data_IF_791809862535
#
_entry.id   IF_791809862535
#
_cell.length_a   1.000
_cell.length_b   1.000
_cell.length_c   1.000
_cell.angle_alpha   90.00
_cell.angle_beta   90.00
_cell.angle_gamma   90.00
#
_symmetry.space_group_name_H-M   'P 1'
#
loop_
_entity.id
_entity.type
_entity.pdbx_description
1 polymer ?
#
# COMPACT_ATOMS: atom_id res chain seq x y z
N UNK A 1 -22.26 9.00 18.99
CA UNK A 1 -22.06 7.48 19.16
C UNK A 1 -22.01 6.89 18.00
N UNK A 2 -23.08 7.03 16.71
CA UNK A 2 -22.54 5.67 15.75
C UNK A 2 -21.68 6.05 14.85
N UNK A 3 -20.80 7.40 14.54
CA UNK A 3 -18.96 7.80 14.43
C UNK A 3 -18.26 7.13 15.21
N UNK A 4 -18.88 6.94 16.75
CA UNK A 4 -17.38 6.43 17.35
C UNK A 4 -17.20 4.89 17.48
N UNK A 5 -18.66 4.71 16.85
CA UNK A 5 -18.38 2.85 17.09
C UNK A 5 -17.29 2.59 15.82
N UNK A 6 -17.57 3.85 14.26
CA UNK A 6 -17.59 2.89 13.32
C UNK A 6 -15.73 3.58 13.29
N UNK A 7 -15.02 4.22 13.67
CA UNK A 7 -13.29 5.03 14.16
C UNK A 7 -13.44 3.80 14.92
N UNK A 8 -13.43 3.18 16.24
CA UNK A 8 -13.33 2.17 17.03
C UNK A 8 -12.85 0.72 15.80
N UNK A 9 -13.93 0.52 15.13
CA UNK A 9 -13.80 -0.88 14.29
C UNK A 9 -13.09 -0.75 13.12
N UNK A 10 -12.47 0.78 12.76
CA UNK A 10 -11.45 0.83 11.86
C UNK A 10 -10.23 0.73 12.62
N UNK A 11 -10.21 1.25 13.96
CA UNK A 11 -8.83 0.69 14.76
C UNK A 11 -8.40 -0.38 14.73
N UNK A 12 -9.23 -1.02 15.25
CA UNK A 12 -9.51 -2.51 15.85
C UNK A 12 -8.90 -3.59 14.91
N UNK A 13 -9.34 -3.01 13.93
CA UNK A 13 -9.57 -3.59 12.60
C UNK A 13 -7.93 -3.55 11.92
N UNK A 14 -7.13 -2.11 12.30
CA UNK A 14 -6.07 -2.10 11.50
C UNK A 14 -4.83 -2.65 12.35
N UNK A 15 -5.01 -2.80 13.21
CA UNK A 15 -4.30 -3.29 14.55
C UNK A 15 -4.21 -5.00 14.63
N UNK A 16 -4.96 -5.22 14.55
CA UNK A 16 -5.62 -7.15 14.13
C UNK A 16 -4.44 -7.19 13.13
N UNK A 17 -4.60 -6.90 11.97
CA UNK A 17 -4.24 -7.11 10.55
C UNK A 17 -2.86 -6.77 10.56
N UNK A 18 -2.10 -5.03 10.73
CA UNK A 18 -0.61 -5.62 11.07
C UNK A 18 -0.09 -6.42 12.41
N UNK A 19 -0.71 -6.82 14.08
CA UNK A 19 -0.26 -7.81 14.23
C UNK A 19 -0.43 -9.43 13.74
N UNK A 20 -1.13 -9.15 12.86
CA UNK A 20 -1.03 -10.59 12.04
C UNK A 20 0.16 -10.75 10.87
N UNK A 21 0.03 -9.65 10.04
CA UNK A 21 1.48 -9.21 9.79
C UNK A 21 2.56 -9.31 10.40
N UNK A 22 2.89 -8.74 11.19
CA UNK A 22 3.93 -8.84 12.31
C UNK A 22 4.14 -10.51 12.45
N UNK A 23 3.77 -11.36 12.75
CA UNK A 23 3.43 -12.42 13.54
C UNK A 23 4.17 -13.85 12.50
N UNK A 24 3.47 -13.15 11.38
CA UNK A 24 4.40 -14.24 9.65
C UNK A 24 5.19 -13.40 9.18
N UNK A 25 5.51 -12.44 9.42
CA UNK A 25 6.76 -11.68 9.35
C UNK A 25 8.01 -12.26 10.61
N UNK A 26 7.97 -11.93 11.70
CA UNK A 26 8.59 -12.85 12.70
C UNK A 26 9.10 -14.32 12.53
N UNK A 27 8.07 -15.03 12.00
CA UNK A 27 7.94 -16.56 11.97
C UNK A 27 9.26 -17.20 10.68
N UNK A 28 8.62 -16.15 9.53
CA UNK A 28 9.34 -16.08 8.13
C UNK A 28 10.93 -16.15 8.42
N UNK A 29 11.57 -15.09 9.45
CA UNK A 29 12.54 -14.77 9.68
C UNK A 29 13.48 -15.34 11.10
N UNK A 30 12.56 -15.74 11.98
CA UNK A 30 12.77 -16.99 12.60
C UNK A 30 13.13 -18.36 12.05
N UNK A 31 11.71 -18.55 11.02
CA UNK A 31 12.56 -20.12 9.70
C UNK A 31 14.02 -20.10 9.57
N UNK A 32 14.36 -19.05 8.95
CA UNK A 32 15.65 -18.61 8.08
C UNK A 32 16.77 -18.71 8.80
N UNK A 33 16.76 -18.30 9.94
CA UNK A 33 17.97 -17.88 11.24
C UNK A 33 18.26 -19.65 11.52
N UNK A 34 17.03 -19.99 11.88
CA UNK A 34 17.02 -21.66 12.23
C UNK A 34 17.55 -22.43 11.39
N UNK A 35 17.33 -22.64 10.01
CA UNK A 35 17.81 -23.35 9.03
C UNK A 35 19.38 -22.90 8.37
N UNK A 36 19.93 -21.85 9.18
CA UNK A 36 21.49 -21.23 8.70
C UNK A 36 21.58 -20.50 7.32
N UNK A 37 19.81 -20.23 6.64
CA UNK A 37 20.42 -19.47 5.72
C UNK A 37 20.39 -17.75 5.97
N UNK A 38 21.57 -17.67 5.84
CA UNK A 38 21.48 -15.95 6.47
C UNK A 38 21.12 -14.94 5.70
N UNK A 39 20.17 -14.05 6.03
CA UNK A 39 19.30 -12.90 5.40
C UNK A 39 19.56 -11.99 3.84
N UNK A 40 18.77 -12.28 3.28
CA UNK A 40 18.78 -11.53 1.80
C UNK A 40 18.27 -10.27 1.76
N UNK A 41 18.85 -9.55 0.79
CA UNK A 41 17.91 -8.31 0.75
C UNK A 41 16.43 -8.42 0.64
N UNK A 42 15.94 -9.29 -0.02
CA UNK A 42 14.70 -9.36 0.30
C UNK A 42 14.16 -9.26 1.51
N UNK A 43 14.46 -9.76 2.67
CA UNK A 43 14.45 -10.03 3.68
C UNK A 43 14.57 -8.42 4.62
N UNK A 44 15.48 -7.77 4.02
CA UNK A 44 15.78 -6.20 4.69
C UNK A 44 14.25 -5.57 3.74
N UNK A 45 14.42 -5.86 3.18
CA UNK A 45 13.03 -4.83 2.15
C UNK A 45 11.79 -4.84 3.01
N UNK A 46 11.29 -6.44 3.20
CA UNK A 46 10.46 -7.09 3.68
C UNK A 46 9.86 -6.00 5.19
N UNK A 47 11.30 -6.26 6.17
CA UNK A 47 11.38 -5.43 7.92
C UNK A 47 11.10 -4.31 7.38
N UNK A 48 11.96 -3.78 6.30
CA UNK A 48 11.75 -1.98 6.06
C UNK A 48 9.87 -1.88 5.51
N UNK A 49 9.36 -2.44 4.95
CA UNK A 49 7.98 -2.21 4.04
C UNK A 49 7.02 -2.33 5.35
N UNK A 50 7.89 -3.20 6.61
CA UNK A 50 6.42 -3.47 7.95
C UNK A 50 6.36 -2.21 8.46
N UNK A 51 8.45 -1.98 9.05
CA UNK A 51 8.24 -0.68 9.53
C UNK A 51 7.77 0.22 9.05
N UNK A 52 7.59 0.75 7.84
CA UNK A 52 7.05 1.61 7.46
C UNK A 52 5.26 1.63 7.31
N UNK A 53 4.87 0.43 7.30
CA UNK A 53 3.36 0.37 7.36
C UNK A 53 2.96 0.77 9.20
N UNK A 54 3.78 0.32 9.78
CA UNK A 54 3.50 0.77 11.72
C UNK A 54 3.92 1.71 11.45
N UNK A 55 4.34 2.28 11.18
CA UNK A 55 4.49 4.36 11.35
C UNK A 55 3.55 4.80 10.58
N UNK A 56 3.08 4.02 9.23
CA UNK A 56 1.78 5.28 8.67
C UNK A 56 0.45 4.65 9.88
N UNK A 57 -0.05 3.51 10.34
CA UNK A 57 -0.88 2.95 11.43
C UNK A 57 -0.96 3.71 12.27
N UNK A 58 0.28 4.20 13.02
CA UNK A 58 0.65 4.48 14.34
C UNK A 58 -0.18 6.31 13.95
N UNK A 59 0.52 6.86 12.85
CA UNK A 59 0.59 8.34 12.46
C UNK A 59 -1.19 8.12 12.48
N UNK A 60 -1.55 7.29 11.24
CA UNK A 60 -3.37 7.19 11.09
C UNK A 60 -3.94 7.15 12.55
N UNK A 61 -3.81 5.96 13.38
CA UNK A 61 -4.65 6.33 14.60
C UNK A 61 -3.83 7.59 15.49
N UNK A 62 -3.03 8.12 15.54
CA UNK A 62 -3.14 9.65 16.33
C UNK A 62 -3.84 10.43 15.59
N UNK A 63 -4.17 10.50 14.14
CA UNK A 63 -5.05 11.81 13.31
C UNK A 63 -6.36 11.58 13.85
N UNK A 64 -6.61 10.32 13.89
CA UNK A 64 -8.09 9.91 14.46
C UNK A 64 -8.97 10.30 15.74
N UNK A 65 -7.42 10.04 16.86
CA UNK A 65 -7.72 10.79 17.60
C UNK A 65 -7.47 12.52 18.02
N UNK A 66 -7.41 12.75 16.52
CA UNK A 66 -7.38 14.33 16.68
C UNK A 66 -9.11 14.52 15.89
N UNK A 67 -9.36 13.89 15.76
CA UNK A 67 -10.95 14.06 15.42
C UNK A 67 -11.13 13.82 13.48
N UNK A 68 -9.85 13.30 12.75
CA UNK A 68 -10.03 13.17 11.77
C UNK A 68 -10.88 11.57 11.77
N UNK A 69 -12.37 12.12 10.56
CA UNK A 69 -13.33 10.61 10.57
C UNK A 69 -14.47 11.81 11.03
N UNK A 70 -14.95 12.73 11.71
CA UNK A 70 -16.07 13.54 12.06
C UNK A 70 -16.19 14.51 11.33
N UNK A 71 -17.20 15.14 11.18
CA UNK A 71 -17.82 16.48 10.11
C UNK A 71 -16.62 17.69 10.28
N UNK A 72 -16.33 18.21 9.31
CA UNK A 72 -15.23 19.28 9.18
C UNK A 72 -15.25 20.34 9.52
N UNK A 73 -16.83 20.65 9.76
CA UNK A 73 -17.25 21.54 10.95
C UNK A 73 -16.85 21.89 11.95
N UNK A 74 -16.69 20.47 12.72
CA UNK A 74 -16.57 20.41 14.18
C UNK A 74 -14.82 20.59 14.81
N UNK A 75 -13.99 20.67 13.57
CA UNK A 75 -12.75 20.73 13.54
C UNK A 75 -11.91 21.97 14.36
N UNK A 76 -11.09 22.52 14.95
CA UNK A 76 -10.44 23.66 14.97
C UNK A 76 -9.40 24.36 13.78
N UNK A 77 -9.78 24.96 13.35
CA UNK A 77 -8.49 25.39 11.73
C UNK A 77 -6.85 25.18 12.37
N UNK A 78 -6.30 25.10 13.30
CA UNK A 78 -4.74 24.68 13.85
C UNK A 78 -4.63 23.44 13.68
N UNK A 79 -6.21 22.51 14.08
CA UNK A 79 -5.85 21.25 14.20
C UNK A 79 -5.70 20.82 12.17
N UNK A 80 -7.04 21.48 11.22
CA UNK A 80 -6.97 20.65 9.87
C UNK A 80 -5.67 21.00 9.75
N UNK A 81 -4.76 21.74 9.97
CA UNK A 81 -3.41 21.93 9.01
C UNK A 81 -2.32 20.63 9.74
N UNK A 82 -2.27 20.54 11.01
CA UNK A 82 -1.78 19.38 11.53
C UNK A 82 -2.14 17.57 11.08
N UNK A 83 -3.54 18.11 10.89
CA UNK A 83 -4.03 16.61 10.13
C UNK A 83 -3.63 15.89 8.86
N UNK A 84 -3.84 17.29 8.03
CA UNK A 84 -3.29 17.67 6.20
C UNK A 84 -1.85 17.09 6.32
N UNK A 85 -1.11 17.98 7.09
CA UNK A 85 0.54 16.85 7.33
C UNK A 85 0.63 15.52 7.41
N UNK A 86 -0.16 15.41 8.60
CA UNK A 86 0.31 13.54 9.02
C UNK A 86 -0.96 13.23 7.43
N UNK A 87 -1.60 13.30 7.05
CA UNK A 87 -2.33 12.36 5.90
C UNK A 87 -1.58 12.75 5.09
N UNK A 88 -0.69 13.75 4.44
CA UNK A 88 0.23 13.33 3.40
C UNK A 88 1.57 12.33 4.05
N UNK A 89 1.83 12.28 5.03
CA UNK A 89 2.48 11.45 6.02
C UNK A 89 2.10 10.10 6.00
N UNK A 90 1.30 10.15 6.43
CA UNK A 90 0.72 8.09 6.16
C UNK A 90 0.77 8.20 5.04
N UNK A 91 0.53 9.11 3.55
CA UNK A 91 0.08 8.55 2.58
C UNK A 91 1.41 8.20 1.88
N UNK A 92 2.64 8.79 2.04
CA UNK A 92 3.99 8.58 1.70
C UNK A 92 4.31 7.06 1.99
N UNK A 93 4.20 6.99 3.57
CA UNK A 93 4.66 5.68 4.06
C UNK A 93 4.02 4.63 3.70
N UNK A 94 2.85 4.69 3.78
CA UNK A 94 2.12 3.78 2.90
C UNK A 94 1.98 3.45 1.42
N UNK A 95 2.48 4.13 1.02
CA UNK A 95 2.77 4.19 -0.09
C UNK A 95 3.91 3.11 -0.49
N UNK A 96 5.14 3.66 0.85
CA UNK A 96 6.35 3.10 0.48
C UNK A 96 6.74 1.71 0.71
N UNK A 97 5.44 1.13 1.76
CA UNK A 97 5.04 -0.30 2.22
C UNK A 97 4.93 -0.80 1.72
N UNK A 98 3.79 -0.28 0.74
CA UNK A 98 3.28 -1.17 -0.34
C UNK A 98 4.13 -1.44 -1.87
N UNK A 99 4.91 -0.68 -2.28
CA UNK A 99 6.00 -0.89 -3.03
C UNK A 99 7.46 -1.67 -2.70
N UNK A 100 7.77 -1.35 -1.31
CA UNK A 100 8.73 -2.46 -0.87
C UNK A 100 8.45 -3.90 -0.77
N UNK A 101 7.07 -4.12 -0.21
CA UNK A 101 6.48 -5.35 -0.18
C UNK A 101 6.70 -6.14 -1.20
N UNK A 102 6.05 -4.95 -2.52
CA UNK A 102 5.50 -5.86 -3.81
C UNK A 102 6.97 -5.81 -4.70
N UNK A 103 8.21 -5.02 -4.19
CA UNK A 103 9.55 -5.59 -4.56
C UNK A 103 10.38 -6.83 -3.86
N UNK A 104 10.14 -6.37 -2.64
CA UNK A 104 10.49 -8.39 -2.27
C UNK A 104 10.13 -9.15 -2.37
N UNK A 105 8.35 -8.85 -2.94
CA UNK A 105 7.74 -10.15 -3.29
C UNK A 105 8.30 -10.81 -4.90
N UNK A 106 8.46 -9.80 -5.86
CA UNK A 106 8.89 -9.94 -6.78
C UNK A 106 10.60 -10.15 -7.22
N UNK A 107 11.28 -10.15 -6.02
CA UNK A 107 12.81 -10.12 -5.98
C UNK A 107 12.65 -11.60 -5.81
N UNK A 108 11.85 -12.26 -4.49
CA UNK A 108 12.10 -13.36 -3.72
C UNK A 108 11.17 -14.43 -5.49
N UNK A 109 10.34 -14.01 -6.16
CA UNK A 109 10.30 -14.69 -7.73
C UNK A 109 11.24 -14.81 -8.64
N UNK A 110 11.82 -13.82 -8.67
CA UNK A 110 12.92 -13.75 -9.45
C UNK A 110 14.30 -14.66 -9.58
N UNK A 111 13.97 -14.65 -8.03
CA UNK A 111 14.98 -16.14 -7.91
C UNK A 111 14.97 -17.52 -8.08
N UNK A 112 12.91 -17.62 -7.82
CA UNK A 112 12.56 -18.50 -7.60
C UNK A 112 11.98 -19.05 -9.57
N UNK A 113 11.76 -18.49 -10.34
CA UNK A 113 12.07 -18.98 -12.05
C UNK A 113 13.22 -18.92 -12.46
N UNK A 114 13.46 -20.23 -12.97
CA UNK A 114 14.51 -20.52 -14.03
C UNK A 114 14.31 -19.82 -15.38
N UNK A 115 13.17 -19.72 -15.87
CA UNK A 115 13.14 -19.09 -17.19
C UNK A 115 13.21 -17.54 -17.55
N UNK A 116 14.28 -17.48 -18.35
CA UNK A 116 14.25 -16.49 -19.11
C UNK A 116 13.13 -15.23 -19.18
N UNK A 117 12.55 -15.88 -19.71
CA UNK A 117 11.01 -15.04 -20.16
C UNK A 117 10.49 -14.07 -18.70
N UNK A 118 10.15 -15.18 -18.02
CA UNK A 118 9.73 -14.48 -16.73
C UNK A 118 10.57 -13.74 -15.99
N UNK A 119 11.93 -13.85 -16.11
CA UNK A 119 12.92 -13.08 -15.10
C UNK A 119 12.82 -11.71 -16.50
N UNK A 120 12.43 -11.41 -17.37
CA UNK A 120 12.62 -10.02 -18.11
C UNK A 120 11.34 -9.70 -17.91
N UNK A 121 10.18 -10.67 -17.58
CA UNK A 121 8.69 -9.81 -17.30
C UNK A 121 8.69 -8.82 -15.36
N UNK A 122 9.42 -10.06 -14.95
CA UNK A 122 9.14 -9.73 -13.20
C UNK A 122 10.50 -8.52 -13.39
N UNK A 123 10.95 -8.44 -14.15
CA UNK A 123 12.10 -6.93 -13.86
C UNK A 123 11.32 -5.88 -15.00
N UNK A 124 10.41 -6.13 -15.61
CA UNK A 124 9.58 -4.95 -16.22
C UNK A 124 8.45 -4.84 -14.73
N UNK A 125 7.78 -5.87 -14.27
CA UNK A 125 7.34 -5.36 -13.05
C UNK A 125 7.83 -4.76 -12.31
N UNK A 126 8.63 -4.78 -11.68
CA UNK A 126 9.84 -3.98 -10.68
C UNK A 126 9.85 -2.40 -11.32
N UNK A 127 10.19 -2.79 -12.48
CA UNK A 127 10.40 -1.14 -12.77
C UNK A 127 9.05 -0.15 -13.16
N UNK A 128 7.74 -0.89 -13.50
CA UNK A 128 7.20 -0.10 -13.82
C UNK A 128 6.42 -0.08 -12.06
N UNK A 129 6.68 -0.49 -11.19
CA UNK A 129 6.05 -0.56 -9.55
C UNK A 129 7.35 0.79 -9.17
N UNK A 130 8.17 0.54 -9.34
CA UNK A 130 9.32 2.36 -8.94
C UNK A 130 8.56 3.29 -9.79
N UNK A 131 8.48 2.86 -10.87
CA UNK A 131 8.34 4.44 -11.90
C UNK A 131 6.71 4.83 -11.51
N UNK A 132 6.10 4.31 -11.23
CA UNK A 132 4.38 4.01 -10.72
C UNK A 132 4.41 4.77 -9.27
N UNK A 133 5.40 4.46 -8.83
CA UNK A 133 5.99 5.33 -7.29
C UNK A 133 6.46 6.54 -7.44
N UNK A 134 6.87 6.61 -8.22
CA UNK A 134 8.26 8.19 -8.48
C UNK A 134 6.70 9.10 -8.95
N UNK A 135 5.57 8.54 -9.94
CA UNK A 135 4.91 9.30 -10.46
C UNK A 135 3.70 9.83 -9.48
N UNK A 136 3.23 9.37 -8.37
CA UNK A 136 2.21 9.10 -7.54
C UNK A 136 3.17 10.69 -6.44
N UNK A 137 4.38 9.99 -6.61
CA UNK A 137 5.40 11.12 -5.76
C UNK A 137 5.56 12.76 -5.88
N UNK A 138 5.80 12.86 -7.61
CA UNK A 138 5.92 14.16 -8.12
C UNK A 138 4.27 14.48 -8.25
N UNK A 139 3.51 13.56 -8.63
CA UNK A 139 2.08 14.42 -8.84
C UNK A 139 1.50 14.56 -7.59
N UNK A 140 1.98 14.05 -6.50
CA UNK A 140 1.45 14.44 -5.22
C UNK A 140 2.05 15.40 -4.73
N UNK A 141 3.26 16.11 -4.76
CA UNK A 141 4.04 17.32 -4.77
C UNK A 141 3.38 18.22 -5.45
N UNK A 142 3.58 17.94 -7.04
CA UNK A 142 2.52 18.82 -8.17
C UNK A 142 1.76 19.45 -8.27
N UNK A 143 0.75 18.62 -7.67
CA UNK A 143 -0.60 19.14 -6.99
C UNK A 143 -1.44 20.81 -7.01
N UNK A 144 -0.55 21.53 -6.71
CA UNK A 144 -0.44 22.57 -6.04
C UNK A 144 0.53 23.84 -6.16
N UNK A 145 0.52 25.15 -7.09
CA UNK A 145 1.21 25.91 -7.44
C UNK A 145 0.65 27.17 -6.45
N UNK A 146 1.49 27.59 -5.45
CA UNK A 146 2.88 26.86 -4.88
C UNK A 146 2.44 25.49 -3.80
N UNK A 147 3.86 25.01 -3.60
CA UNK A 147 3.93 23.83 -2.81
C UNK A 147 3.31 23.96 -1.72
N UNK A 148 3.39 25.02 -0.98
CA UNK A 148 2.79 25.36 0.16
C UNK A 148 1.56 25.08 0.16
N UNK A 149 0.72 25.58 -0.49
CA UNK A 149 -0.94 24.92 -0.79
C UNK A 149 -1.19 23.68 -0.10
N UNK A 150 -0.24 22.80 -0.56
CA UNK A 150 -0.29 21.23 -0.52
C UNK A 150 -0.81 21.25 0.96
N UNK A 151 -0.40 21.69 2.13
CA UNK A 151 -0.37 21.73 3.73
C UNK A 151 -1.06 22.86 3.91
N UNK A 152 -0.77 23.92 3.72
CA UNK A 152 -1.48 25.33 4.00
C UNK A 152 -2.88 25.48 3.19
N UNK A 153 -3.91 25.22 2.86
CA UNK A 153 -5.29 26.02 2.45
C UNK A 153 -5.47 27.52 2.34
N UNK A 154 -4.31 28.12 3.57
CA UNK A 154 -4.57 29.61 3.87
C UNK A 154 -3.91 30.22 2.71
N UNK A 155 -3.07 29.49 1.80
CA UNK A 155 -1.87 30.11 1.05
C UNK A 155 -2.79 30.25 -0.44
N UNK A 156 -2.29 31.20 -0.99
CA UNK A 156 -3.20 32.10 -2.61
C UNK A 156 -2.09 31.13 -3.28
N UNK A 157 -2.68 30.67 -4.29
CA UNK A 157 -2.46 29.44 -5.51
C UNK A 157 -3.55 28.95 -6.20
N UNK A 158 -2.70 28.13 -7.26
CA UNK A 158 -3.82 27.66 -7.85
C UNK A 158 -3.52 26.12 -7.74
N UNK A 159 -4.65 24.91 -7.33
CA UNK A 159 -4.25 23.49 -7.24
C UNK A 159 -5.26 22.95 -8.67
N UNK A 160 -4.35 21.73 -9.31
CA UNK A 160 -5.07 21.40 -10.03
C UNK A 160 -6.55 21.21 -9.81
N UNK A 161 -7.59 20.81 -10.99
CA UNK A 161 -8.91 20.53 -10.74
C UNK A 161 -9.00 19.21 -9.99
N UNK A 162 -9.85 19.48 -9.21
CA UNK A 162 -10.40 17.98 -8.35
C UNK A 162 -10.53 16.89 -9.08
N UNK A 163 -10.96 17.15 -10.12
CA UNK A 163 -11.89 15.99 -11.06
C UNK A 163 -10.46 15.18 -11.90
N UNK A 164 -9.61 16.14 -12.10
CA UNK A 164 -8.23 15.61 -12.77
C UNK A 164 -7.54 14.61 -12.06
N UNK A 165 -7.66 15.53 -10.80
CA UNK A 165 -6.79 14.72 -9.40
C UNK A 165 -6.79 13.33 -9.23
N UNK A 166 -8.40 13.25 -8.71
CA UNK A 166 -9.28 11.75 -8.52
C UNK A 166 -9.18 10.72 -10.03
N UNK A 167 -9.32 10.96 -10.96
CA UNK A 167 -9.06 10.03 -12.20
C UNK A 167 -7.61 9.86 -12.06
N UNK A 168 -6.68 10.28 -12.21
CA UNK A 168 -5.39 10.18 -12.33
C UNK A 168 -4.94 9.32 -10.80
N UNK A 169 -5.64 9.82 -9.72
CA UNK A 169 -4.81 8.11 -8.71
C UNK A 169 -5.58 7.30 -8.72
N UNK A 170 -6.80 7.61 -9.32
CA UNK A 170 -8.00 6.22 -9.44
C UNK A 170 -6.95 5.30 -10.63
N UNK A 171 -6.47 5.48 -11.89
CA UNK A 171 -5.84 5.16 -12.80
C UNK A 171 -4.94 4.22 -12.28
N UNK A 172 -3.83 4.90 -11.25
CA UNK A 172 -2.74 4.31 -10.33
C UNK A 172 -3.27 3.23 -9.33
N UNK A 173 -4.47 3.39 -8.94
CA UNK A 173 -5.17 2.43 -7.89
C UNK A 173 -5.39 1.18 -8.72
N UNK A 174 -5.98 1.47 -10.47
CA UNK A 174 -6.41 0.08 -10.66
C UNK A 174 -5.56 -0.25 -11.19
N UNK A 175 -4.33 0.09 -11.70
CA UNK A 175 -3.20 -0.63 -12.17
C UNK A 175 -2.18 -1.10 -11.47
N UNK A 176 -1.82 -0.57 -9.96
CA UNK A 176 -1.01 -1.00 -8.86
C UNK A 176 -2.30 -1.99 -8.77
N UNK A 177 -3.68 -2.39 -8.66
CA UNK A 177 -3.93 -3.57 -8.37
C UNK A 177 -4.23 -4.83 -9.75
N UNK A 178 -4.15 -4.36 -10.58
CA UNK A 178 -3.94 -5.19 -11.99
C UNK A 178 -2.78 -5.83 -11.57
N UNK A 179 -1.34 -5.13 -11.01
CA UNK A 179 -0.07 -5.88 -10.55
C UNK A 179 -0.36 -6.84 -9.67
N UNK A 180 -1.08 -6.03 -8.95
CA UNK A 180 -1.14 -7.60 -7.61
C UNK A 180 -1.36 -8.91 -8.10
N UNK A 181 -2.81 -8.49 -8.96
CA UNK A 181 -3.74 -10.07 -9.55
C UNK A 181 -2.42 -11.20 -10.54
N UNK A 182 -1.52 -9.75 -11.32
CA UNK A 182 -0.83 -10.43 -12.27
C UNK A 182 0.60 -11.19 -11.34
N UNK A 183 1.35 -10.47 -10.18
CA UNK A 183 1.89 -11.49 -9.58
C UNK A 183 1.51 -12.21 -8.76
N UNK A 184 0.20 -12.50 -8.25
CA UNK A 184 -0.87 -13.43 -8.02
C UNK A 184 -0.89 -14.55 -8.38
N UNK A 185 -1.05 -14.56 -10.13
CA UNK A 185 -1.00 -15.73 -10.92
C UNK A 185 0.21 -15.90 -11.26
N UNK A 186 1.54 -15.16 -11.58
CA UNK A 186 2.65 -15.85 -11.70
C UNK A 186 3.12 -16.88 -11.53
N UNK A 187 3.34 -17.21 -10.23
CA UNK A 187 3.84 -18.62 -9.36
C UNK A 187 2.92 -19.45 -9.89
N UNK A 188 2.05 -19.63 -10.06
CA UNK A 188 1.13 -20.54 -10.46
C UNK A 188 1.42 -21.86 -11.72
N UNK A 189 2.24 -21.01 -12.75
CA UNK A 189 2.55 -22.25 -13.56
C UNK A 189 3.77 -22.65 -12.88
N UNK A 190 4.78 -22.08 -12.01
CA UNK A 190 6.33 -22.04 -12.08
C UNK A 190 5.36 -23.20 -10.94
N UNK A 191 4.90 -22.76 -9.84
CA UNK A 191 4.59 -24.14 -8.82
C UNK A 191 4.08 -25.21 -9.61
N UNK A 192 3.31 -25.29 -10.45
CA UNK A 192 3.13 -26.48 -10.85
C UNK A 192 4.22 -27.51 -12.12
N UNK A 193 5.09 -26.67 -11.97
CA UNK A 193 6.92 -27.44 -13.18
C UNK A 193 7.94 -27.06 -11.83
N UNK A 194 7.64 -26.73 -10.88
CA UNK A 194 9.01 -26.73 -10.05
C UNK A 194 8.62 -28.03 -8.86
N UNK A 195 9.59 -28.81 -8.49
CA UNK A 195 10.06 -29.33 -7.43
C UNK A 195 10.54 -29.08 -5.61
N UNK A 196 9.51 -27.61 -5.59
CA UNK A 196 9.44 -27.89 -4.25
C UNK A 196 8.65 -28.40 -3.52
N UNK A 197 9.39 -28.40 -2.02
CA UNK A 197 9.26 -29.28 -1.04
C UNK A 197 7.90 -28.81 -0.83
N UNK A 198 6.92 -29.50 0.02
CA UNK A 198 5.38 -29.37 0.40
C UNK A 198 5.45 -28.20 1.26
N UNK A 199 5.96 -27.80 1.71
CA UNK A 199 5.62 -26.55 2.88
C UNK A 199 6.11 -25.55 1.75
N UNK A 200 7.06 -25.58 1.54
CA UNK A 200 7.32 -24.07 0.86
C UNK A 200 6.44 -23.32 -0.88
N UNK A 201 5.19 -25.09 -1.32
CA UNK A 201 4.11 -25.45 -1.67
C UNK A 201 3.35 -24.29 -1.33
N UNK A 202 2.58 -25.23 0.09
CA UNK A 202 1.82 -24.58 0.92
C UNK A 202 2.06 -22.82 1.20
N UNK A 203 3.06 -22.42 1.50
CA UNK A 203 3.40 -21.13 1.88
C UNK A 203 3.04 -19.83 0.67
N UNK A 204 3.95 -20.28 -0.36
CA UNK A 204 3.70 -19.78 -1.60
C UNK A 204 1.98 -19.34 -2.35
N UNK A 205 1.39 -20.83 -1.91
CA UNK A 205 -0.31 -20.99 -2.21
C UNK A 205 -0.69 -20.04 -1.41
N UNK A 206 -0.79 -19.83 -0.22
CA UNK A 206 -1.12 -18.90 0.56
C UNK A 206 -1.06 -17.59 0.41
N UNK A 207 0.67 -17.45 0.43
CA UNK A 207 0.52 -15.71 -0.50
C UNK A 207 -0.08 -15.32 -2.04
N UNK A 208 -0.24 -16.21 -2.48
CA UNK A 208 -0.82 -16.35 -4.00
C UNK A 208 -2.73 -15.94 -3.48
N UNK A 209 -3.11 -16.70 -3.27
CA UNK A 209 -4.55 -16.19 -2.21
C UNK A 209 -4.80 -15.12 -1.80
N UNK A 210 -3.69 -14.80 -0.58
CA UNK A 210 -4.03 -13.48 -0.19
C UNK A 210 -4.04 -12.19 -1.09
N UNK A 211 -2.93 -12.18 -2.01
CA UNK A 211 -2.52 -11.29 -2.92
C UNK A 211 -3.69 -11.01 -4.11
N UNK A 212 -4.41 -12.27 -4.59
CA UNK A 212 -5.53 -12.16 -5.40
C UNK A 212 -6.89 -11.51 -4.45
N UNK A 213 -6.99 -11.67 -3.09
CA UNK A 213 -7.75 -10.74 -2.43
C UNK A 213 -7.95 -9.65 -2.16
N UNK A 214 -6.06 -9.32 -2.22
CA UNK A 214 -6.04 -7.94 -1.64
C UNK A 214 -6.46 -6.87 -3.31
N UNK A 215 -6.01 -7.63 -4.29
CA UNK A 215 -6.22 -6.96 -5.62
C UNK A 215 -7.03 -6.59 -6.08
N UNK A 216 -8.37 -8.09 -5.26
CA UNK A 216 -9.85 -6.97 -5.60
C UNK A 216 -10.14 -6.18 -4.67
N UNK A 217 -9.92 -6.37 -3.64
CA UNK A 217 -10.09 -5.24 -2.46
C UNK A 217 -9.80 -4.13 -3.32
N UNK A 218 -8.67 -3.68 -3.80
CA UNK A 218 -8.20 -2.84 -4.38
C UNK A 218 -9.12 -1.99 -5.48
N UNK A 219 -9.47 -2.82 -6.61
CA UNK A 219 -10.26 -2.55 -7.43
C UNK A 219 -11.95 -2.50 -6.65
N UNK A 220 -12.19 -2.65 -5.49
CA UNK A 220 -13.77 -2.65 -5.05
C UNK A 220 -13.30 -0.99 -4.46
N UNK A 221 -12.41 -0.57 -3.87
CA UNK A 221 -11.92 0.49 -3.10
C UNK A 221 -12.14 1.64 -4.43
N UNK A 222 -11.56 1.48 -5.72
CA UNK A 222 -11.61 2.25 -6.90
C UNK A 222 -12.92 2.73 -6.82
N UNK A 223 -14.01 1.53 -7.08
CA UNK A 223 -15.23 1.48 -7.60
C UNK A 223 -16.04 2.27 -6.62
N UNK A 224 -15.61 2.01 -4.91
CA UNK A 224 -16.00 3.14 -4.25
C UNK A 224 -15.57 4.48 -3.87
N UNK A 225 -14.65 4.69 -4.16
CA UNK A 225 -13.99 5.99 -4.81
C UNK A 225 -14.68 7.02 -5.43
N UNK A 226 -14.82 6.26 -6.63
CA UNK A 226 -15.81 7.14 -7.92
C UNK A 226 -17.32 6.96 -7.50
N UNK A 227 -18.05 6.39 -6.51
CA UNK A 227 -19.11 6.10 -5.99
C UNK A 227 -19.57 7.49 -5.13
N UNK A 228 -18.50 7.72 -4.37
CA UNK A 228 -18.47 9.08 -3.14
C UNK A 228 -18.20 10.48 -4.09
N UNK A 229 -17.75 10.32 -5.15
CA UNK A 229 -17.08 11.40 -6.06
C UNK A 229 -18.22 11.77 -6.82
N UNK A 230 -19.09 10.57 -7.38
CA UNK A 230 -20.58 11.08 -8.00
C UNK A 230 -21.35 11.58 -7.07
N UNK A 231 -21.51 11.47 -5.88
CA UNK A 231 -22.82 12.16 -4.68
C UNK A 231 -22.10 13.27 -4.18
N UNK A 232 -20.81 13.74 -4.48
CA UNK A 232 -20.55 15.14 -4.15
C UNK A 232 -20.40 16.14 -5.18
N UNK A 233 -21.31 15.71 -5.88
CA UNK A 233 -21.91 17.23 -7.14
C UNK A 233 -22.69 17.93 -6.67
N UNK A 234 -22.61 18.56 -5.66
CA UNK A 234 -23.02 20.11 -5.87
C UNK A 234 -22.35 21.30 -5.49
#
# INVERSE_FOLDING_TARGET
MADDDRVTRLLASTWSLIGTSATLLALRIYCKIWRGRGLWWDDHLLVAAWISLAISVSINSYIISLGFGHHLSTISDHNKRTINLFTILVAIFSILATTLSKTSFALMLYRLVLNEWLKYFLIFVMVTINISLNLVWIFGFAKCTPLTKVWDPSVPGECWDKTRLVKYQLFSAYYSAILDLVLAILPWPILMGATLKRRERFGVAVAMSLGAIAGACGIVKGVLVVSMTSTDIT
#
